data_IF_297597580434
#
_entry.id   IF_297597580434
#
_cell.length_a   1.000
_cell.length_b   1.000
_cell.length_c   1.000
_cell.angle_alpha   90.00
_cell.angle_beta   90.00
_cell.angle_gamma   90.00
#
_symmetry.space_group_name_H-M   'P 1'
#
loop_
_entity.id
_entity.type
_entity.pdbx_description
1 polymer ?
#
# COMPACT_ATOMS: atom_id res chain seq x y z
N UNK A 1 -9.22 14.61 -7.90
CA UNK A 1 -8.42 13.83 -7.44
C UNK A 1 -7.12 15.24 -6.89
N UNK A 2 -7.13 15.81 -6.36
CA UNK A 2 -5.73 16.30 -5.57
C UNK A 2 -4.84 16.15 -4.38
N UNK A 3 -4.59 14.85 -4.13
CA UNK A 3 -3.73 14.34 -3.11
C UNK A 3 -2.22 14.14 -3.34
N UNK A 4 -1.86 13.90 -4.55
CA UNK A 4 -0.57 13.58 -5.09
C UNK A 4 0.67 14.67 -4.89
N UNK A 5 -0.12 15.75 -5.36
CA UNK A 5 0.80 16.85 -5.41
C UNK A 5 1.50 17.55 -4.18
N UNK A 6 0.77 16.92 -2.86
CA UNK A 6 1.67 17.19 -1.90
C UNK A 6 2.59 16.32 -1.05
N UNK A 7 2.72 15.75 -1.77
CA UNK A 7 3.85 14.82 -1.26
C UNK A 7 5.23 14.92 -2.15
N UNK A 8 5.43 15.75 -3.16
CA UNK A 8 7.01 15.74 -3.52
C UNK A 8 7.55 17.23 -3.16
N UNK A 9 6.97 17.79 -2.49
CA UNK A 9 7.59 18.93 -1.98
C UNK A 9 7.60 18.83 -0.14
N UNK A 10 6.69 18.24 0.69
CA UNK A 10 6.62 18.41 1.67
C UNK A 10 7.88 18.07 2.82
N UNK A 11 8.45 16.59 2.70
CA UNK A 11 9.21 16.25 3.39
C UNK A 11 10.99 16.87 3.77
N UNK A 12 11.05 17.50 2.63
CA UNK A 12 12.44 18.23 3.54
C UNK A 12 11.79 19.65 3.90
N UNK A 13 11.08 20.34 3.13
CA UNK A 13 10.53 21.68 4.28
C UNK A 13 9.87 21.04 5.59
N UNK A 14 9.01 20.12 5.52
CA UNK A 14 8.85 19.39 6.86
C UNK A 14 9.59 19.34 8.32
N UNK A 15 11.10 18.81 7.65
CA UNK A 15 12.10 18.93 8.56
C UNK A 15 12.82 20.00 9.19
N UNK A 16 12.78 21.27 7.62
CA UNK A 16 13.16 22.76 8.14
C UNK A 16 11.94 23.43 9.00
N UNK A 17 10.88 23.08 8.97
CA UNK A 17 10.08 24.05 9.13
C UNK A 17 9.75 23.41 10.83
N UNK A 18 9.87 21.81 11.07
CA UNK A 18 10.21 21.58 12.08
C UNK A 18 10.92 21.93 13.23
N UNK A 19 11.64 22.80 12.99
CA UNK A 19 12.92 23.74 13.83
C UNK A 19 12.27 25.02 14.33
N UNK A 20 11.24 25.22 13.53
CA UNK A 20 11.11 26.60 13.86
C UNK A 20 9.21 27.09 14.57
N UNK A 21 8.56 26.22 14.54
CA UNK A 21 7.35 26.03 15.91
C UNK A 21 6.98 24.69 16.17
N UNK A 22 6.26 24.91 17.65
CA UNK A 22 5.65 23.59 18.00
C UNK A 22 4.25 23.20 17.49
N UNK A 23 3.45 24.18 16.80
CA UNK A 23 2.24 23.43 16.08
C UNK A 23 2.54 23.20 14.75
N UNK A 24 3.18 23.55 13.93
CA UNK A 24 4.18 22.81 13.04
C UNK A 24 3.87 21.90 13.27
N UNK A 25 5.02 20.87 13.86
CA UNK A 25 5.03 19.52 14.63
C UNK A 25 4.42 18.48 14.97
N UNK A 26 3.09 19.28 15.37
CA UNK A 26 2.03 18.78 15.67
C UNK A 26 1.56 17.87 14.60
N UNK A 27 1.46 19.00 13.79
CA UNK A 27 0.83 19.19 12.42
C UNK A 27 1.43 17.60 11.50
N UNK A 28 2.65 17.73 11.57
CA UNK A 28 3.19 17.10 10.72
C UNK A 28 3.44 15.68 11.45
N UNK A 29 3.17 15.70 13.17
CA UNK A 29 3.62 14.58 13.56
C UNK A 29 2.02 13.71 13.12
N UNK A 30 0.97 14.65 12.85
CA UNK A 30 -0.72 13.72 12.68
C UNK A 30 -0.24 12.94 11.21
N UNK A 31 0.44 13.79 10.72
CA UNK A 31 0.41 13.24 8.90
C UNK A 31 1.65 12.72 8.61
N UNK A 32 2.57 12.06 9.53
CA UNK A 32 3.49 11.09 9.62
C UNK A 32 2.70 9.86 10.00
N UNK A 33 1.44 9.70 11.61
CA UNK A 33 1.17 8.80 11.89
C UNK A 33 0.24 8.47 10.85
N UNK A 34 -0.73 9.20 9.96
CA UNK A 34 -1.51 8.83 8.94
C UNK A 34 -0.88 8.10 7.62
N UNK A 35 0.08 8.63 7.76
CA UNK A 35 1.06 7.99 6.08
C UNK A 35 1.65 6.77 6.65
N UNK A 36 1.43 6.10 7.61
CA UNK A 36 2.02 4.98 8.06
C UNK A 36 1.00 3.69 8.37
N UNK A 37 -0.40 4.62 8.87
CA UNK A 37 -1.51 3.76 8.78
C UNK A 37 -1.96 3.52 7.49
N UNK A 38 -2.07 4.53 6.87
CA UNK A 38 -2.42 3.87 5.46
C UNK A 38 -1.28 2.70 4.88
N UNK A 39 -0.21 2.73 5.20
CA UNK A 39 -0.03 1.79 4.87
C UNK A 39 0.58 0.36 5.46
N UNK A 40 -0.63 0.09 6.42
CA UNK A 40 -0.87 -1.38 6.92
C UNK A 40 -1.45 -2.27 5.91
N UNK A 41 -0.57 -2.84 6.40
CA UNK A 41 -0.70 -4.63 5.51
C UNK A 41 -1.99 -4.87 5.42
N UNK A 42 -2.48 -5.22 4.40
CA UNK A 42 -3.81 -6.17 4.04
C UNK A 42 -4.15 -7.47 4.90
N UNK A 43 -5.36 -7.58 5.64
CA UNK A 43 -5.85 -8.60 6.36
C UNK A 43 -6.12 -9.97 5.33
N UNK A 44 -5.76 -11.47 5.66
CA UNK A 44 -5.44 -12.29 4.84
C UNK A 44 -6.71 -12.48 4.36
N UNK A 45 -8.29 -11.85 4.69
CA UNK A 45 -9.21 -12.07 4.39
C UNK A 45 -9.68 -11.17 3.40
N UNK A 46 -8.98 -9.62 3.43
CA UNK A 46 -9.01 -9.12 2.19
C UNK A 46 -8.41 -9.03 1.13
N UNK A 47 -6.83 -10.15 1.29
CA UNK A 47 -5.90 -10.21 0.35
C UNK A 47 -7.29 -11.27 -0.71
N UNK A 48 -7.39 -12.13 0.11
CA UNK A 48 -8.03 -13.45 -0.36
C UNK A 48 -9.55 -12.60 -1.28
N UNK A 49 -10.46 -12.19 -0.88
CA UNK A 49 -11.69 -11.16 -1.41
C UNK A 49 -11.30 -10.72 -2.81
N UNK A 50 -9.85 -9.87 -2.53
CA UNK A 50 -9.33 -9.49 -4.17
C UNK A 50 -9.09 -10.14 -4.80
N UNK A 51 -8.25 -11.30 -4.80
CA UNK A 51 -7.66 -12.23 -5.71
C UNK A 51 -8.40 -12.81 -6.03
N UNK A 52 -9.64 -13.35 -5.38
CA UNK A 52 -11.01 -13.71 -5.73
C UNK A 52 -11.69 -13.72 -6.65
N UNK A 53 -12.16 -11.83 -6.47
CA UNK A 53 -12.71 -10.85 -7.59
C UNK A 53 -12.09 -10.84 -8.57
N UNK A 54 -10.57 -10.72 -8.40
CA UNK A 54 -9.50 -10.54 -9.89
C UNK A 54 -10.01 -12.32 -10.38
N UNK A 55 -9.57 -13.17 -10.10
CA UNK A 55 -9.99 -14.54 -10.77
C UNK A 55 -10.86 -15.25 -11.23
N UNK A 56 -12.57 -14.69 -10.70
CA UNK A 56 -13.84 -15.18 -10.71
C UNK A 56 -14.17 -14.61 -11.99
N UNK A 57 -13.41 -13.24 -12.85
CA UNK A 57 -13.10 -12.76 -13.86
C UNK A 57 -12.78 -13.87 -14.93
N UNK A 58 -11.93 -14.38 -14.92
CA UNK A 58 -11.69 -15.05 -16.09
C UNK A 58 -12.39 -16.67 -16.30
N UNK A 59 -12.48 -17.58 -17.32
CA UNK A 59 -12.87 -18.35 -17.60
C UNK A 59 -12.48 -19.83 -16.78
N UNK A 60 -13.80 -20.28 -16.22
CA UNK A 60 -13.19 -21.38 -15.29
C UNK A 60 -12.83 -21.53 -14.43
N UNK A 61 -12.15 -20.36 -13.82
CA UNK A 61 -11.94 -20.68 -12.01
C UNK A 61 -13.23 -20.68 -11.55
N UNK A 62 -14.06 -19.91 -11.66
CA UNK A 62 -15.18 -20.36 -11.17
C UNK A 62 -16.03 -21.99 -10.85
N UNK A 63 -15.62 -22.30 -12.01
CA UNK A 63 -15.68 -24.33 -12.13
C UNK A 63 -14.84 -25.13 -11.19
N UNK A 64 -13.50 -24.54 -10.40
CA UNK A 64 -12.87 -24.79 -9.92
C UNK A 64 -13.24 -25.28 -8.65
N UNK A 65 -12.97 -26.97 -8.11
CA UNK A 65 -13.29 -27.29 -6.27
C UNK A 65 -12.74 -25.68 -5.46
N UNK A 66 -13.39 -26.36 -4.50
CA UNK A 66 -13.20 -24.99 -3.68
C UNK A 66 -11.63 -25.09 -3.30
N UNK A 67 -11.25 -26.58 -2.78
CA UNK A 67 -9.99 -26.76 -2.41
C UNK A 67 -8.75 -26.23 -3.24
N UNK A 68 -8.81 -26.01 -4.78
CA UNK A 68 -8.21 -25.71 -5.65
C UNK A 68 -7.93 -24.29 -5.55
N UNK A 69 -9.23 -23.41 -5.46
CA UNK A 69 -9.37 -21.67 -4.83
C UNK A 69 -8.75 -21.56 -3.68
N UNK A 70 -8.93 -21.93 -2.67
CA UNK A 70 -8.21 -21.83 -1.33
C UNK A 70 -6.99 -22.02 -1.58
N UNK A 71 -6.41 -22.64 -2.40
CA UNK A 71 -4.83 -23.67 -2.57
C UNK A 71 -4.26 -22.09 -3.30
N UNK A 72 -4.30 -21.48 -4.60
CA UNK A 72 -4.69 -20.59 -5.03
C UNK A 72 -4.42 -19.11 -4.38
N UNK A 73 -5.51 -19.06 -4.03
CA UNK A 73 -5.43 -17.70 -3.17
C UNK A 73 -4.64 -17.95 -2.10
N UNK A 74 -4.37 -19.19 -1.29
CA UNK A 74 -3.09 -18.77 -0.12
C UNK A 74 -2.05 -18.89 -0.99
N UNK A 75 -1.62 -19.22 -2.19
CA UNK A 75 -0.20 -19.01 -2.68
C UNK A 75 0.01 -17.54 -2.93
N UNK A 76 -0.92 -17.08 -3.75
CA UNK A 76 -0.47 -15.19 -4.02
C UNK A 76 -1.26 -14.30 -2.47
N UNK A 77 -1.13 -15.27 -1.38
CA UNK A 77 -1.13 -14.13 0.10
C UNK A 77 0.24 -14.17 0.12
N UNK A 78 1.08 -15.27 0.21
CA UNK A 78 2.37 -15.06 0.47
C UNK A 78 2.90 -14.16 -0.42
N UNK A 79 3.58 -13.61 -1.75
CA UNK A 79 3.51 -12.72 -2.60
C UNK A 79 2.98 -11.67 -2.16
N UNK A 80 1.44 -11.40 -2.08
CA UNK A 80 0.86 -9.84 -1.61
C UNK A 80 0.71 -9.69 -0.56
N UNK A 81 1.24 -10.35 0.78
CA UNK A 81 0.97 -9.76 1.87
C UNK A 81 1.19 -8.46 2.60
N UNK A 82 1.98 -8.55 1.86
CA UNK A 82 2.93 -6.82 2.68
C UNK A 82 2.28 -5.69 2.16
N UNK A 83 1.56 -5.35 1.68
CA UNK A 83 0.69 -4.39 0.65
C UNK A 83 -0.97 -4.34 1.26
N UNK A 84 -0.94 -2.99 1.25
CA UNK A 84 -2.42 -2.28 1.84
C UNK A 84 -3.40 -2.67 1.30
N UNK A 85 -4.76 -3.15 1.53
CA UNK A 85 -5.77 -3.13 0.54
C UNK A 85 -5.87 -1.94 -0.97
N UNK A 86 -5.79 -1.32 -0.51
CA UNK A 86 -6.31 -0.09 -1.43
C UNK A 86 -5.21 -0.44 -2.29
N UNK A 87 -3.97 -0.32 -2.28
CA UNK A 87 -3.16 -0.91 -3.23
C UNK A 87 -3.47 -2.00 -4.20
N UNK A 88 -3.72 -2.80 -3.54
CA UNK A 88 -4.02 -4.30 -4.04
C UNK A 88 -5.68 -3.87 -4.87
N UNK A 89 -6.47 -3.65 -4.56
CA UNK A 89 -7.46 -3.31 -5.08
C UNK A 89 -7.14 -2.50 -6.39
N UNK A 90 -6.45 -1.38 -6.09
CA UNK A 90 -6.20 -0.11 -7.34
C UNK A 90 -5.11 -1.29 -8.51
N UNK A 91 -4.34 -2.49 -7.82
CA UNK A 91 -3.93 -3.36 -8.66
C UNK A 91 -4.65 -4.10 -9.75
N UNK A 92 -5.45 -4.68 -8.84
CA UNK A 92 -6.31 -5.60 -9.65
C UNK A 92 -7.07 -4.99 -10.67
N UNK A 93 -7.48 -3.91 -10.50
CA UNK A 93 -8.47 -2.76 -10.91
C UNK A 93 -7.85 -2.21 -12.44
N UNK A 94 -6.40 -2.08 -12.04
CA UNK A 94 -5.37 -1.91 -12.99
C UNK A 94 -5.36 -2.99 -14.15
N UNK A 95 -5.08 -3.90 -13.63
CA UNK A 95 -5.10 -5.08 -14.28
C UNK A 95 -6.23 -5.67 -15.45
N UNK A 96 -7.06 -5.32 -14.63
CA UNK A 96 -8.51 -5.71 -15.43
C UNK A 96 -8.88 -4.58 -17.03
N UNK A 97 -8.05 -3.70 -16.04
CA UNK A 97 -8.41 -2.37 -17.57
C UNK A 97 -7.17 -2.34 -18.48
N UNK A 98 -6.10 -3.30 -18.23
CA UNK A 98 -4.71 -3.19 -18.82
C UNK A 98 -5.05 -4.00 -20.31
N UNK A 99 -3.90 -3.87 -20.90
CA UNK A 99 -3.88 -4.35 -22.53
C UNK A 99 -3.85 -6.10 -22.12
N UNK A 100 -3.09 -6.50 -20.60
CA UNK A 100 -3.18 -7.88 -20.81
C UNK A 100 -4.65 -8.57 -19.87
N UNK A 101 -5.48 -7.78 -19.44
CA UNK A 101 -6.62 -8.34 -19.01
C UNK A 101 -7.04 -9.66 -19.69
N UNK A 102 -7.07 -9.87 -21.20
CA UNK A 102 -7.12 -11.20 -21.77
C UNK A 102 -6.66 -12.18 -21.44
N UNK A 103 -5.73 -12.08 -20.34
CA UNK A 103 -4.75 -13.27 -19.85
C UNK A 103 -5.10 -13.18 -18.09
N UNK A 104 -5.35 -14.42 -17.85
CA UNK A 104 -4.82 -14.82 -16.05
C UNK A 104 -3.40 -13.96 -15.65
N UNK A 105 -3.71 -13.09 -14.50
CA UNK A 105 -2.52 -12.78 -13.90
C UNK A 105 -1.84 -13.54 -13.25
N UNK A 106 -0.22 -13.78 -13.29
CA UNK A 106 0.05 -14.25 -12.06
C UNK A 106 0.31 -13.40 -10.94
N UNK A 107 0.86 -13.58 -9.76
CA UNK A 107 1.14 -13.13 -8.52
C UNK A 107 1.89 -11.96 -8.84
N UNK A 108 3.12 -12.49 -9.72
CA UNK A 108 3.79 -10.93 -9.80
C UNK A 108 3.85 -10.21 -11.07
N UNK A 109 2.67 -10.76 -11.68
CA UNK A 109 1.78 -9.32 -12.42
C UNK A 109 1.25 -7.88 -11.70
N UNK A 110 0.40 -8.80 -10.77
CA UNK A 110 -0.70 -8.00 -9.11
C UNK A 110 0.31 -7.08 -8.79
N UNK A 111 1.44 -8.07 -8.02
CA UNK A 111 3.11 -7.18 -7.42
C UNK A 111 3.46 -6.40 -7.71
N UNK A 112 4.26 -6.15 -9.41
CA UNK A 112 4.33 -5.08 -10.41
C UNK A 112 3.68 -3.83 -10.01
N UNK A 113 2.70 -4.13 -10.48
CA UNK A 113 1.32 -3.20 -10.13
C UNK A 113 1.13 -2.31 -8.92
N UNK A 114 1.30 -2.75 -7.76
CA UNK A 114 1.03 -2.60 -6.41
C UNK A 114 2.72 -1.65 -6.12
N UNK A 115 3.61 -2.02 -7.00
CA UNK A 115 4.99 -1.46 -6.29
C UNK A 115 4.70 0.03 -7.65
N UNK A 116 4.16 0.34 -8.64
CA UNK A 116 3.99 1.10 -9.03
C UNK A 116 2.96 2.05 -8.50
N UNK A 117 1.60 1.60 -8.18
CA UNK A 117 0.99 2.40 -7.97
C UNK A 117 1.53 2.74 -6.18
N UNK A 118 1.96 2.29 -5.63
CA UNK A 118 2.74 2.05 -3.75
C UNK A 118 3.67 2.38 -3.80
N UNK A 119 4.65 1.72 -4.58
CA UNK A 119 5.77 1.80 -4.20
C UNK A 119 6.19 3.50 -3.27
N UNK A 120 5.86 4.60 -4.29
CA UNK A 120 6.38 5.81 -3.49
C UNK A 120 5.64 6.11 -2.19
N UNK A 121 4.62 6.03 -2.32
CA UNK A 121 3.72 5.97 -0.69
C UNK A 121 4.70 5.00 0.10
N UNK A 122 5.06 3.47 0.45
CA UNK A 122 5.39 2.95 1.08
C UNK A 122 6.60 3.78 1.36
N UNK A 123 7.50 4.57 0.28
CA UNK A 123 8.93 5.45 0.09
C UNK A 123 8.72 6.31 1.53
N UNK A 124 7.52 6.74 1.38
CA UNK A 124 7.41 8.01 2.45
C UNK A 124 7.01 7.29 3.61
N UNK A 125 6.26 6.36 3.72
CA UNK A 125 5.58 5.98 5.25
C UNK A 125 7.20 5.64 6.05
N UNK A 126 8.20 4.84 5.58
CA UNK A 126 9.52 4.86 5.96
C UNK A 126 9.78 6.16 5.90
N UNK A 127 10.28 7.49 5.55
CA UNK A 127 10.53 8.53 5.75
C UNK A 127 9.73 9.20 6.82
N UNK A 128 8.68 9.17 6.79
CA UNK A 128 7.33 9.69 8.15
C UNK A 128 8.01 8.57 9.61
N UNK A 129 8.39 6.95 9.28
CA UNK A 129 8.47 6.54 10.34
C UNK A 129 9.78 7.36 10.69
N UNK A 130 10.83 7.25 10.17
CA UNK A 130 12.41 8.40 10.83
C UNK A 130 11.80 9.07 11.60
N UNK A 131 11.45 10.39 10.84
CA UNK A 131 11.31 11.48 11.18
C UNK A 131 9.88 11.22 12.96
N UNK A 132 9.27 10.44 12.88
CA UNK A 132 8.66 10.22 14.75
C UNK A 132 9.60 9.62 15.23
N UNK A 133 10.59 8.80 14.86
CA UNK A 133 11.95 8.40 15.49
C UNK A 133 12.79 9.24 16.53
N UNK A 134 13.21 9.90 15.20
CA UNK A 134 14.13 11.30 15.67
C UNK A 134 13.59 12.05 16.53
N UNK A 135 11.85 12.51 16.37
CA UNK A 135 11.37 13.68 17.32
C UNK A 135 10.75 12.75 18.68
N UNK A 136 10.84 11.27 19.21
CA UNK A 136 10.76 10.87 20.32
C UNK A 136 12.44 10.98 20.94
N UNK A 137 13.29 10.75 20.46
CA UNK A 137 14.62 10.56 21.46
C UNK A 137 15.19 12.26 21.60
N UNK A 138 14.40 13.21 20.92
CA UNK A 138 14.90 14.30 21.34
C UNK A 138 14.10 14.59 22.34
N UNK A 139 12.90 14.12 22.55
CA UNK A 139 12.24 13.89 23.76
C UNK A 139 12.51 13.38 25.16
N UNK A 140 13.23 12.04 24.73
CA UNK A 140 13.72 11.83 26.02
C UNK A 140 15.17 11.94 26.33
N UNK A 141 15.70 13.28 25.30
CA UNK A 141 17.04 13.85 25.91
C UNK A 141 16.93 15.02 26.68
N UNK A 142 15.91 15.29 27.28
CA UNK A 142 15.29 16.82 28.17
C UNK A 142 15.30 16.35 29.20
#
# INVERSE_FOLDING_TARGET
>A
MPRLALARLSLTEMLADADANAESRAGLTADAQALILAETAATEAEIGRIIFGLLVMYEGFERRGEQVKTMVVAQWRHSLGGWPADVLHAAAQRWLNGPKAAFVPQPGDVLGLCEEIGGYRRALARKAARFLAATENQRSSR
#
